data_IF_437785536607
#
_entry.id   IF_437785536607
#
_cell.length_a   1.000
_cell.length_b   1.000
_cell.length_c   1.000
_cell.angle_alpha   90.00
_cell.angle_beta   90.00
_cell.angle_gamma   90.00
#
_symmetry.space_group_name_H-M   'P 1'
#
loop_
_entity.id
_entity.type
_entity.pdbx_description
1 polymer ?
#
# COMPACT_ATOMS: atom_id res chain seq x y z
N UNK A 1 2.67 -4.82 -1.83
CA UNK A 1 1.58 -3.79 -0.89
C UNK A 1 1.65 -2.17 -1.54
N UNK A 2 0.90 -1.20 -2.12
CA UNK A 2 1.56 -0.35 -2.85
C UNK A 2 0.47 0.64 -2.67
N UNK A 3 0.73 1.93 -2.04
CA UNK A 3 0.23 3.31 -0.84
C UNK A 3 0.63 3.78 -1.70
N UNK A 4 0.08 5.58 -1.49
CA UNK A 4 0.23 6.96 -1.84
C UNK A 4 0.06 7.47 -0.79
N UNK A 5 0.87 8.78 0.01
CA UNK A 5 -0.05 9.52 0.48
C UNK A 5 -0.58 10.50 0.11
N UNK A 6 -1.07 11.62 0.85
CA UNK A 6 -2.68 11.63 0.40
C UNK A 6 -2.19 13.01 -0.43
N UNK A 7 -3.54 12.89 -1.38
CA UNK A 7 -3.63 13.79 -2.53
C UNK A 7 -4.26 14.75 -2.28
N UNK A 8 -5.11 15.15 -1.66
CA UNK A 8 -6.15 16.33 -0.93
C UNK A 8 -5.45 17.07 -0.08
N UNK A 9 -4.45 17.45 -0.37
CA UNK A 9 -3.05 18.79 -0.04
C UNK A 9 -2.63 19.38 -0.37
N UNK A 10 -2.31 20.93 0.05
CA UNK A 10 -1.13 21.77 -0.81
C UNK A 10 -0.21 21.09 -1.75
N UNK A 11 0.44 19.84 -1.10
CA UNK A 11 1.36 19.69 -1.64
C UNK A 11 1.19 17.77 -1.67
N UNK A 12 0.74 17.70 -2.71
CA UNK A 12 0.32 15.98 -2.96
C UNK A 12 1.45 15.14 -3.26
N UNK A 13 1.61 13.93 -2.75
CA UNK A 13 2.70 13.11 -2.71
C UNK A 13 2.01 12.17 -3.79
N UNK A 14 3.40 12.88 -5.01
CA UNK A 14 3.02 11.92 -6.06
C UNK A 14 3.51 10.62 -6.41
N UNK A 15 4.30 9.99 -5.34
CA UNK A 15 5.29 8.88 -5.81
C UNK A 15 4.47 8.19 -4.76
N UNK A 16 4.18 7.10 -5.40
CA UNK A 16 3.87 5.62 -4.62
C UNK A 16 4.64 5.09 -3.91
N UNK A 17 4.63 4.50 -2.59
CA UNK A 17 5.42 3.80 -2.17
C UNK A 17 4.86 1.95 -2.51
N UNK A 18 5.80 1.11 -2.77
CA UNK A 18 5.52 -0.39 -3.00
C UNK A 18 6.55 -0.97 -1.45
N UNK A 19 6.21 -1.57 -0.74
CA UNK A 19 6.36 -2.55 0.08
C UNK A 19 5.91 -3.75 0.50
N UNK A 20 6.97 -4.81 0.77
CA UNK A 20 6.43 -5.89 1.08
C UNK A 20 5.95 -5.99 3.01
N UNK A 21 4.72 -6.46 3.29
CA UNK A 21 4.08 -6.35 4.58
C UNK A 21 3.87 -7.82 5.15
N UNK A 22 3.50 -8.27 5.93
CA UNK A 22 3.16 -9.77 5.98
C UNK A 22 1.60 -9.37 6.32
N UNK A 23 0.97 -10.19 5.67
CA UNK A 23 -0.42 -10.12 6.05
C UNK A 23 -1.54 -11.39 6.43
N UNK A 24 -2.14 -11.31 7.36
CA UNK A 24 -2.83 -12.39 8.31
C UNK A 24 -4.19 -12.33 7.95
N UNK A 25 -4.87 -13.18 7.19
CA UNK A 25 -6.16 -13.76 7.18
C UNK A 25 -6.84 -13.71 8.60
N UNK A 26 -8.06 -12.88 8.75
CA UNK A 26 -8.89 -12.59 9.79
C UNK A 26 -10.38 -13.21 9.05
N UNK A 27 -10.47 -12.96 8.01
CA UNK A 27 -12.01 -13.23 7.26
C UNK A 27 -12.02 -13.08 6.17
N UNK A 28 -12.87 -13.56 5.93
CA UNK A 28 -13.42 -13.88 4.06
C UNK A 28 -13.12 -12.85 3.36
N UNK A 29 -12.90 -11.45 3.76
CA UNK A 29 -12.42 -10.27 2.92
C UNK A 29 -11.77 -9.35 3.92
N UNK A 30 -11.07 -9.88 4.97
CA UNK A 30 -9.66 -9.09 5.99
C UNK A 30 -8.58 -9.45 6.05
N UNK A 31 -7.95 -8.79 6.27
CA UNK A 31 -5.97 -8.83 6.48
C UNK A 31 -6.02 -7.89 7.90
N UNK A 32 -4.74 -8.43 8.54
CA UNK A 32 -4.11 -7.46 8.94
C UNK A 32 -2.93 -6.92 8.37
N UNK A 33 -3.02 -5.52 8.04
CA UNK A 33 -1.44 -4.91 7.34
C UNK A 33 -0.57 -5.01 8.65
N UNK A 34 0.43 -5.82 8.60
CA UNK A 34 2.16 -5.35 9.53
C UNK A 34 2.86 -4.80 8.51
N UNK A 35 2.77 -3.38 8.98
CA UNK A 35 4.06 -2.40 8.81
C UNK A 35 4.71 -1.89 9.84
N UNK A 36 5.68 -2.24 10.18
CA UNK A 36 6.90 -1.13 10.59
C UNK A 36 6.53 0.07 10.97
N UNK A 37 6.15 0.90 12.07
CA UNK A 37 5.87 2.38 11.66
C UNK A 37 6.79 3.22 10.79
N UNK A 38 7.90 2.90 10.45
CA UNK A 38 8.99 3.99 10.01
C UNK A 38 8.96 3.52 8.86
N UNK A 39 7.55 2.54 8.38
CA UNK A 39 8.35 2.06 6.47
C UNK A 39 7.44 2.78 6.21
N UNK A 40 7.34 3.12 4.52
CA UNK A 40 6.70 4.50 3.89
C UNK A 40 5.14 3.82 3.32
N UNK A 41 4.69 2.75 3.66
CA UNK A 41 3.28 2.52 3.65
C UNK A 41 2.98 2.71 4.50
N UNK A 42 3.56 2.91 6.77
CA UNK A 42 2.85 3.07 7.69
C UNK A 42 3.00 4.94 7.64
N UNK A 43 4.10 5.51 6.72
CA UNK A 43 3.69 6.62 6.61
C UNK A 43 2.94 7.63 5.80
N UNK A 44 2.89 7.01 4.80
CA UNK A 44 1.50 7.45 4.14
C UNK A 44 0.31 7.01 4.50
N UNK A 45 -0.15 5.87 5.52
CA UNK A 45 -1.24 5.95 5.38
C UNK A 45 -1.65 6.76 6.78
N UNK A 46 -0.40 7.05 8.43
CA UNK A 46 -0.52 8.46 9.32
C UNK A 46 -0.35 9.47 8.80
N UNK A 47 0.11 9.88 7.41
CA UNK A 47 -0.15 11.45 6.55
C UNK A 47 -1.51 11.48 6.30
N UNK A 48 -1.84 10.43 5.62
CA UNK A 48 -3.25 10.47 5.19
C UNK A 48 -4.59 10.62 6.14
N UNK A 49 -4.37 9.85 7.41
CA UNK A 49 -5.24 9.72 8.44
C UNK A 49 -5.56 11.24 9.05
N UNK A 50 -4.16 12.34 8.71
CA UNK A 50 -4.23 13.40 9.37
C UNK A 50 -4.75 14.22 8.66
N UNK A 51 -4.48 13.76 7.10
CA UNK A 51 -4.95 14.76 6.28
C UNK A 51 -6.92 14.98 5.98
N UNK A 52 -6.46 13.24 6.08
CA UNK A 52 -8.60 12.91 5.57
C UNK A 52 -9.41 12.13 6.91
N UNK A 53 -9.97 13.11 7.89
CA UNK A 53 -9.92 12.41 9.04
C UNK A 53 -11.40 11.44 8.93
N UNK A 54 -11.42 10.07 9.07
CA UNK A 54 -12.69 9.15 8.64
C UNK A 54 -12.32 8.80 7.61
N UNK A 55 -11.58 9.16 6.58
CA UNK A 55 -11.75 8.08 5.62
C UNK A 55 -11.04 7.44 6.14
N UNK A 56 -11.19 6.31 4.95
CA UNK A 56 -10.68 4.89 4.43
C UNK A 56 -9.53 5.13 4.07
N UNK A 57 -8.40 4.81 4.14
CA UNK A 57 -6.79 4.42 3.84
C UNK A 57 -7.06 3.79 2.30
N UNK A 58 -7.13 4.59 1.03
CA UNK A 58 -6.99 3.04 -0.14
C UNK A 58 -5.72 2.37 -0.44
N UNK A 59 -5.49 1.14 -0.47
CA UNK A 59 -4.43 0.43 -0.91
C UNK A 59 -4.66 -0.56 -1.13
N UNK A 60 -3.59 -1.30 -2.38
CA UNK A 60 -3.81 -2.26 -3.26
C UNK A 60 -2.28 -3.63 -2.78
N UNK A 61 -2.88 -4.55 -3.30
CA UNK A 61 -1.52 -5.74 -3.20
C UNK A 61 -1.10 -6.28 -4.04
N UNK A 62 -0.62 -6.44 -4.99
CA UNK A 62 -0.04 -7.23 -6.04
C UNK A 62 0.44 -8.32 -5.59
N UNK A 63 0.29 -9.75 -6.00
CA UNK A 63 0.56 -10.84 -5.94
C UNK A 63 0.93 -11.47 -7.34
N UNK A 64 2.05 -11.80 -7.19
CA UNK A 64 2.58 -12.64 -8.44
C UNK A 64 2.97 -11.43 -9.66
N UNK A 65 3.95 -10.65 -8.93
CA UNK A 65 4.16 -9.55 -9.26
C UNK A 65 5.86 -10.23 -10.62
N UNK A 66 5.94 -8.92 -11.62
CA UNK A 66 7.44 -9.43 -12.23
C UNK A 66 8.36 -9.57 -11.16
N UNK A 67 9.57 -10.21 -11.39
CA UNK A 67 10.71 -10.53 -10.58
C UNK A 67 11.22 -8.80 -9.92
N UNK A 68 11.26 -8.16 -11.00
CA UNK A 68 12.34 -6.94 -10.43
C UNK A 68 11.32 -6.05 -9.93
N UNK A 69 10.19 -6.21 -10.02
CA UNK A 69 9.28 -5.06 -9.32
C UNK A 69 9.47 -5.44 -8.05
N UNK A 70 8.84 -7.03 -7.48
CA UNK A 70 9.46 -7.79 -6.37
C UNK A 70 10.86 -7.17 -5.84
N UNK A 71 11.82 -7.37 -6.62
CA UNK A 71 13.29 -6.81 -5.95
C UNK A 71 13.28 -5.09 -5.84
N UNK A 72 12.69 -4.60 -6.59
CA UNK A 72 12.53 -3.10 -6.58
C UNK A 72 11.89 -2.62 -5.46
N UNK A 73 10.71 -3.78 -4.80
CA UNK A 73 10.06 -3.03 -3.82
C UNK A 73 10.99 -4.06 -2.20
N UNK A 74 11.99 -4.26 -2.08
CA UNK A 74 12.68 -5.25 -1.18
C UNK A 74 13.76 -4.13 -1.05
N UNK A 75 14.39 -3.10 -2.23
CA UNK A 75 15.84 -2.61 -2.26
C UNK A 75 15.75 -1.50 -2.02
N UNK A 76 16.69 -0.95 -0.95
CA UNK A 76 16.32 0.61 -0.39
C UNK A 76 16.76 1.32 -1.37
N UNK A 77 15.89 2.55 -1.92
CA UNK A 77 16.19 3.52 -3.16
C UNK A 77 15.82 4.94 -2.36
N UNK A 78 16.54 5.49 -2.91
CA UNK A 78 16.63 7.13 -2.06
C UNK A 78 15.22 7.47 -3.05
N UNK A 79 14.67 8.45 -1.77
CA UNK A 79 13.49 8.93 -1.55
C UNK A 79 12.86 9.86 -3.52
N UNK A 80 13.77 10.05 -4.13
CA UNK A 80 13.73 11.12 -5.01
C UNK A 80 13.59 9.66 -6.50
N UNK A 81 13.37 8.62 -6.26
CA UNK A 81 12.92 7.29 -6.98
C UNK A 81 12.28 6.43 -6.59
N UNK A 82 11.19 6.09 -7.76
CA UNK A 82 10.12 5.10 -6.93
C UNK A 82 10.71 3.57 -7.69
N UNK A 83 9.92 2.77 -6.37
CA UNK A 83 10.42 1.63 -6.43
C UNK A 83 9.94 0.84 -8.56
N UNK A 84 9.03 1.36 -8.28
CA UNK A 84 9.00 1.00 -9.79
C UNK A 84 10.21 1.34 -11.40
N UNK A 85 10.13 2.65 -11.12
CA UNK A 85 11.41 3.21 -11.57
C UNK A 85 12.94 2.52 -11.62
N UNK A 86 12.84 1.83 -10.14
CA UNK A 86 14.29 1.14 -9.89
C UNK A 86 14.00 0.02 -10.22
N UNK A 87 12.98 -0.74 -10.58
CA UNK A 87 12.70 -2.04 -11.06
C UNK A 87 12.51 -1.74 -12.46
N UNK A 88 12.28 -0.65 -13.13
CA UNK A 88 12.68 -0.83 -14.77
C UNK A 88 13.59 -0.15 -14.87
N UNK A 89 15.07 0.19 -14.26
CA UNK A 89 16.36 0.17 -14.23
C UNK A 89 16.92 -1.40 -14.52
N UNK A 90 16.35 -2.13 -13.29
CA UNK A 90 16.96 -3.82 -13.41
C UNK A 90 16.13 -5.04 -14.42
N UNK A 91 15.09 -4.09 -15.22
CA UNK A 91 14.32 -4.88 -16.49
C UNK A 91 14.66 -4.51 -17.99
N UNK A 92 15.72 -3.14 -17.68
CA UNK A 92 16.12 -2.64 -18.59
C UNK A 92 14.81 -1.87 -19.65
N UNK A 93 13.61 -1.94 -19.20
CA UNK A 93 12.63 -1.43 -19.51
C UNK A 93 11.61 -0.48 -18.48
N UNK A 94 10.30 -0.02 -18.95
CA UNK A 94 9.35 1.03 -18.36
C UNK A 94 9.07 -0.50 -17.72
N UNK A 95 8.06 -0.25 -16.11
CA UNK A 95 7.54 -1.48 -15.45
C UNK A 95 6.32 -0.61 -15.87
N UNK A 96 5.30 -1.82 -16.50
CA UNK A 96 4.03 -1.68 -17.67
C UNK A 96 2.85 -1.81 -15.88
N UNK A 97 2.18 -0.36 -16.07
CA UNK A 97 1.27 -0.29 -14.81
C UNK A 97 -0.04 0.25 -15.32
N UNK A 98 -1.28 -0.81 -14.50
CA UNK A 98 -2.42 -0.04 -14.98
C UNK A 98 -3.69 0.17 -13.67
N UNK A 99 -4.07 1.02 -13.89
CA UNK A 99 -4.99 1.80 -12.64
C UNK A 99 -5.86 1.09 -11.89
N UNK A 100 -5.91 0.44 -10.32
CA UNK A 100 -6.54 -0.09 -9.49
C UNK A 100 -7.67 0.94 -9.87
N UNK A 101 -9.00 0.08 -8.99
CA UNK A 101 -10.17 0.71 -8.81
C UNK A 101 -10.14 1.09 -7.37
N UNK A 102 -9.12 1.22 -6.72
CA UNK A 102 -9.16 2.04 -5.50
C UNK A 102 -8.03 3.68 -5.60
N UNK A 103 -8.11 4.58 -4.97
CA UNK A 103 -7.20 5.41 -4.87
C UNK A 103 -7.68 6.57 -3.87
N UNK A 104 -7.48 8.08 -4.37
CA UNK A 104 -7.60 9.14 -3.50
C UNK A 104 -7.81 10.27 -4.30
N UNK A 105 -9.21 11.16 -4.48
CA UNK A 105 -9.44 12.88 -5.51
C UNK A 105 -9.45 12.05 -6.49
N UNK A 106 -9.70 11.24 -7.21
CA UNK A 106 -9.64 10.84 -8.28
C UNK A 106 -8.44 10.26 -9.38
N UNK A 107 -6.77 10.10 -8.22
CA UNK A 107 -5.74 9.61 -8.08
C UNK A 107 -5.65 8.05 -8.32
N UNK A 108 -5.66 6.99 -9.23
CA UNK A 108 -5.90 6.09 -8.82
C UNK A 108 -4.25 5.41 -8.24
N UNK A 109 -4.55 4.19 -7.33
CA UNK A 109 -3.62 4.09 -7.39
C UNK A 109 -2.91 2.92 -8.35
N UNK A 110 -1.59 2.54 -8.82
CA UNK A 110 -1.18 2.20 -10.14
C UNK A 110 -0.61 0.80 -9.23
N UNK A 111 -0.52 -0.67 -9.99
CA UNK A 111 -0.25 -1.45 -10.03
C UNK A 111 0.57 -2.32 -10.96
N UNK A 112 1.13 -3.27 -10.99
CA UNK A 112 1.59 -3.97 -11.93
C UNK A 112 0.88 -4.64 -13.24
N UNK A 113 0.87 -4.59 -14.64
CA UNK A 113 -0.12 -4.82 -15.35
C UNK A 113 -0.06 -5.96 -15.51
N UNK A 114 1.14 -6.72 -15.20
CA UNK A 114 1.72 -8.09 -15.33
C UNK A 114 1.34 -9.11 -13.95
N UNK A 115 1.16 -8.33 -12.98
CA UNK A 115 0.49 -9.26 -11.55
C UNK A 115 -0.71 -10.11 -11.28
N UNK A 116 -0.24 -11.01 -11.03
CA UNK A 116 -1.26 -12.78 -11.27
C UNK A 116 -3.00 -12.10 -10.74
N UNK A 117 -2.42 -11.56 -9.42
CA UNK A 117 -3.64 -11.28 -8.70
C UNK A 117 -3.79 -10.03 -8.00
N UNK A 118 -4.38 -9.01 -7.86
CA UNK A 118 -4.48 -7.66 -7.31
C UNK A 118 -5.64 -8.04 -6.45
N UNK A 119 -5.58 -7.39 -5.02
CA UNK A 119 -6.31 -7.22 -3.58
C UNK A 119 -6.50 -5.64 -3.58
N UNK A 120 -7.73 -5.70 -4.20
CA UNK A 120 -8.01 -3.96 -3.52
C UNK A 120 -8.89 -3.78 -2.11
N UNK A 121 -8.60 -3.03 -1.68
CA UNK A 121 -9.86 -2.05 -0.27
C UNK A 121 -8.95 -1.30 0.16
N UNK A 122 -9.52 -0.79 1.41
CA UNK A 122 -9.17 0.17 2.18
C UNK A 122 -8.59 -0.09 3.46
N UNK A 123 -7.67 0.64 4.51
CA UNK A 123 -7.48 0.30 5.75
C UNK A 123 -8.86 1.94 6.71
N UNK A 124 -9.72 0.71 7.17
CA UNK A 124 -10.64 1.68 7.56
C UNK A 124 -10.16 2.42 9.04
N UNK A 125 -10.53 3.32 9.17
CA UNK A 125 -10.35 4.63 10.16
C UNK A 125 -10.68 3.77 11.42
N UNK A 126 -10.00 4.37 12.22
CA UNK A 126 -9.88 3.23 14.09
C UNK A 126 -9.60 4.54 14.90
N UNK A 127 -10.52 4.46 16.26
CA UNK A 127 -10.29 5.23 17.24
C UNK A 127 -8.54 4.51 17.81
N UNK A 128 -7.78 6.23 17.96
CA UNK A 128 -6.65 5.76 19.15
C UNK A 128 -6.63 4.58 20.18
N UNK A 129 -5.76 3.38 20.10
CA UNK A 129 -5.98 2.17 21.14
C UNK A 129 -7.04 1.18 20.67
N UNK A 130 -7.79 1.45 19.90
CA UNK A 130 -8.83 0.71 19.25
C UNK A 130 -8.49 -1.02 19.48
N UNK A 131 -9.06 -1.59 19.83
CA UNK A 131 -8.76 -3.15 20.07
C UNK A 131 -10.25 -4.46 19.34
N UNK A 132 -10.08 -5.28 19.09
CA UNK A 132 -10.67 -5.67 18.60
C UNK A 132 -10.73 -7.16 17.98
N UNK A 133 -11.65 -7.82 17.71
CA UNK A 133 -11.67 -9.24 17.12
C UNK A 133 -12.26 -9.34 15.79
N UNK A 134 -12.11 -10.34 14.77
CA UNK A 134 -12.66 -10.77 13.52
C UNK A 134 -13.87 -11.23 13.63
N UNK A 135 -14.68 -11.72 13.12
CA UNK A 135 -15.92 -12.68 12.92
C UNK A 135 -15.37 -13.66 12.55
N UNK A 136 -14.42 -14.16 12.48
CA UNK A 136 -13.55 -15.58 13.37
C UNK A 136 -12.60 -15.56 14.94
N UNK A 137 -12.73 -14.41 14.86
CA UNK A 137 -12.86 -14.68 16.95
C UNK A 137 -11.00 -14.09 16.79
N UNK A 138 -10.20 -13.75 15.44
CA UNK A 138 -8.82 -13.25 15.52
C UNK A 138 -8.78 -12.31 16.26
N UNK A 139 -7.64 -12.16 17.34
CA UNK A 139 -7.57 -10.16 17.57
C UNK A 139 -7.08 -9.22 16.29
N UNK A 140 -7.60 -7.98 16.24
CA UNK A 140 -7.09 -6.87 15.17
C UNK A 140 -5.81 -6.81 16.08
N UNK A 141 -5.09 -6.76 16.75
CA UNK A 141 -4.16 -6.48 17.16
C UNK A 141 -2.96 -7.30 17.27
N UNK A 142 -1.69 -7.55 17.04
CA UNK A 142 -1.00 -8.36 17.56
C UNK A 142 -0.15 -7.90 18.42
N UNK A 143 -0.21 -9.13 19.45
CA UNK A 143 0.64 -8.51 20.76
C UNK A 143 1.94 -7.99 20.59
#
# INVERSE_FOLDING_TARGET
VITRGPQSVPKPRARQNLGIYRQQLIGRRQLIMRWLAHRGGALDFREFALANPGQPFPIAVALGADPATILGAVTPVPDSLSEYQFAGLLRGSRTELVDSGVGEAGRMLQVPASAEIVLEGHIPPAAAGFTGASEDGVPLKEK
#
